data_IF_245154476177
#
_entry.id   IF_245154476177
#
_cell.length_a   1.000
_cell.length_b   1.000
_cell.length_c   1.000
_cell.angle_alpha   90.00
_cell.angle_beta   90.00
_cell.angle_gamma   90.00
#
_symmetry.space_group_name_H-M   'P 1'
#
loop_
_entity.id
_entity.type
_entity.pdbx_description
1 polymer ?
#
# COMPACT_ATOMS: atom_id res chain seq x y z
N UNK A 1 13.05 4.29 -1.09
CA UNK A 1 13.92 3.28 -1.70
C UNK A 1 13.56 2.17 -0.80
N UNK A 2 14.09 0.67 -2.24
CA UNK A 2 13.63 -0.52 -1.57
C UNK A 2 14.85 -0.94 -0.20
N UNK A 3 14.20 -1.74 0.79
CA UNK A 3 14.92 -2.93 1.07
C UNK A 3 14.85 -3.99 0.62
N UNK A 4 16.13 -4.83 0.79
CA UNK A 4 15.95 -6.47 -0.07
C UNK A 4 14.73 -6.71 0.72
N UNK A 5 14.50 -6.95 1.75
CA UNK A 5 13.02 -7.62 2.67
C UNK A 5 12.08 -6.89 1.70
N UNK A 6 11.94 -5.62 1.46
CA UNK A 6 10.55 -5.27 0.66
C UNK A 6 10.65 -5.71 -1.13
N UNK A 7 11.61 -5.62 -1.58
CA UNK A 7 12.10 -6.58 -3.01
C UNK A 7 11.71 -7.66 -3.09
N UNK A 8 11.67 -8.23 -2.22
CA UNK A 8 11.87 -10.13 -2.03
C UNK A 8 10.42 -10.11 -1.43
N UNK A 9 9.45 -9.08 -0.93
CA UNK A 9 8.08 -9.06 -0.57
C UNK A 9 7.68 -9.08 -2.03
N UNK A 10 7.76 -8.02 -3.20
CA UNK A 10 7.55 -7.58 -4.14
C UNK A 10 7.40 -8.63 -5.22
N UNK A 11 8.53 -9.36 -5.07
CA UNK A 11 8.73 -10.46 -6.09
C UNK A 11 7.73 -11.55 -5.48
N UNK A 12 7.74 -12.03 -4.61
CA UNK A 12 6.85 -13.22 -3.88
C UNK A 12 5.36 -12.83 -3.79
N UNK A 13 4.76 -11.73 -4.56
CA UNK A 13 3.26 -11.42 -4.35
C UNK A 13 2.84 -10.67 -5.64
N UNK A 14 4.08 -10.70 -6.31
CA UNK A 14 3.54 -10.47 -7.71
C UNK A 14 2.90 -8.46 -7.88
N UNK A 15 3.32 -7.95 -6.73
CA UNK A 15 3.30 -6.40 -6.35
C UNK A 15 4.49 -5.64 -7.21
N UNK A 16 3.93 -5.00 -8.43
CA UNK A 16 4.83 -4.00 -9.22
C UNK A 16 5.10 -2.85 -8.51
N UNK A 17 6.50 -1.95 -9.09
CA UNK A 17 6.57 -0.52 -8.94
C UNK A 17 5.44 0.12 -8.52
N UNK A 18 5.00 0.44 -9.52
CA UNK A 18 3.71 1.52 -9.91
C UNK A 18 2.58 1.09 -9.06
N UNK A 19 2.09 0.04 -8.52
CA UNK A 19 1.11 -0.53 -7.56
C UNK A 19 1.57 0.13 -6.10
N UNK A 20 3.01 -0.01 -5.62
CA UNK A 20 3.52 1.19 -4.55
C UNK A 20 3.38 2.46 -4.51
N UNK A 21 3.55 2.97 -5.49
CA UNK A 21 3.39 4.53 -5.91
C UNK A 21 2.37 4.56 -5.64
N UNK A 22 1.38 4.16 -6.48
CA UNK A 22 -0.09 4.53 -6.40
C UNK A 22 -0.35 4.34 -4.74
N UNK A 23 0.12 3.65 -4.06
CA UNK A 23 -0.20 3.71 -2.58
C UNK A 23 -0.23 4.36 -1.63
N UNK A 24 1.41 4.86 -2.00
CA UNK A 24 2.26 6.22 -1.53
C UNK A 24 1.77 7.52 -1.97
N UNK A 25 1.10 7.67 -3.13
CA UNK A 25 0.42 8.92 -3.57
C UNK A 25 -0.99 9.06 -3.26
N UNK A 26 -1.75 8.10 -3.18
CA UNK A 26 -3.23 8.26 -2.81
C UNK A 26 -3.74 7.64 -1.91
N UNK A 27 -2.75 6.66 -0.92
CA UNK A 27 -2.82 6.21 0.08
C UNK A 27 -2.95 6.70 1.27
N UNK A 28 -3.45 6.12 2.46
CA UNK A 28 -3.82 7.27 3.73
C UNK A 28 -2.51 6.44 4.86
N UNK A 29 -1.61 7.15 5.08
CA UNK A 29 -0.76 6.86 6.28
C UNK A 29 -1.13 6.83 7.95
N UNK A 30 -0.67 5.84 7.86
CA UNK A 30 -1.53 5.49 9.58
C UNK A 30 0.06 5.02 10.38
N UNK A 31 0.56 5.62 11.49
CA UNK A 31 2.01 5.47 12.23
C UNK A 31 1.60 3.97 13.43
N UNK A 32 2.34 3.66 13.18
CA UNK A 32 3.01 2.48 13.80
C UNK A 32 3.91 1.99 14.61
N UNK A 33 4.47 1.92 15.93
CA UNK A 33 5.79 1.46 16.39
C UNK A 33 6.87 2.38 15.77
N UNK A 34 6.69 3.59 15.36
CA UNK A 34 7.51 3.54 14.50
C UNK A 34 8.04 4.30 13.45
N UNK A 35 6.83 3.47 12.79
CA UNK A 35 6.86 2.90 10.68
C UNK A 35 5.47 3.48 10.18
N UNK A 36 5.55 4.00 9.39
CA UNK A 36 4.20 4.76 8.41
C UNK A 36 3.92 3.40 7.60
N UNK A 37 2.39 3.39 7.55
CA UNK A 37 1.62 2.15 7.18
C UNK A 37 1.01 2.89 5.91
N UNK A 38 1.42 3.20 4.64
CA UNK A 38 0.74 3.19 3.99
C UNK A 38 -0.75 2.02 3.27
N UNK A 39 -1.84 3.03 3.17
CA UNK A 39 -2.46 1.74 2.67
C UNK A 39 -3.99 2.71 1.96
N UNK A 40 -4.83 1.74 1.00
CA UNK A 40 -5.77 2.59 0.56
C UNK A 40 -7.50 2.17 0.72
N UNK A 41 -8.18 2.66 1.38
CA UNK A 41 -9.39 2.06 1.10
C UNK A 41 -10.54 1.78 0.26
N UNK A 42 -11.33 0.86 0.42
CA UNK A 42 -11.98 0.75 -1.13
C UNK A 42 -12.93 1.77 -1.10
N UNK A 43 -13.88 2.61 -0.63
CA UNK A 43 -13.75 3.90 -0.58
C UNK A 43 -13.60 5.19 -1.55
N UNK A 44 -12.09 5.37 -0.76
CA UNK A 44 -11.14 6.21 -1.56
C UNK A 44 -10.69 6.00 -2.81
N UNK A 45 -10.40 4.76 -3.15
CA UNK A 45 -10.04 4.10 -4.20
C UNK A 45 -10.99 4.34 -5.00
N UNK A 46 -12.45 4.26 -4.89
CA UNK A 46 -14.19 4.09 -5.87
C UNK A 46 -13.89 5.65 -6.24
N UNK A 47 -13.37 6.75 -5.44
CA UNK A 47 -13.64 8.35 -5.78
C UNK A 47 -12.57 8.72 -6.24
N UNK A 48 -11.42 8.15 -6.18
CA UNK A 48 -10.02 8.26 -6.63
C UNK A 48 -10.61 7.97 -8.66
N UNK A 49 -11.34 6.70 -8.82
CA UNK A 49 -11.49 6.43 -9.62
C UNK A 49 -12.75 7.23 -10.66
N UNK A 50 -13.24 8.28 -9.70
CA UNK A 50 -15.06 8.46 -10.61
C UNK A 50 -14.05 9.78 -11.04
N UNK A 51 -13.10 9.96 -10.39
CA UNK A 51 -11.80 11.61 -10.77
C UNK A 51 -10.91 11.19 -11.63
N UNK A 52 -11.09 10.08 -12.12
CA UNK A 52 -10.18 10.16 -13.43
C UNK A 52 -8.76 9.84 -13.24
N UNK A 53 -8.49 9.98 -11.91
CA UNK A 53 -7.19 10.09 -11.12
C UNK A 53 -6.64 8.45 -11.29
N UNK A 54 -7.16 7.44 -11.09
CA UNK A 54 -6.56 6.20 -11.72
C UNK A 54 -7.25 5.07 -12.48
N UNK A 55 -6.53 4.34 -13.42
CA UNK A 55 -7.16 3.47 -13.84
C UNK A 55 -7.88 2.45 -13.26
N UNK A 56 -9.19 2.06 -13.84
CA UNK A 56 -9.69 0.63 -13.04
C UNK A 56 -8.88 -0.31 -13.14
N UNK A 57 -7.95 -0.79 -13.41
CA UNK A 57 -6.93 -2.28 -13.31
C UNK A 57 -6.30 -1.79 -12.00
N UNK A 58 -5.71 -0.47 -11.69
CA UNK A 58 -4.68 -0.42 -10.56
C UNK A 58 -6.01 -0.12 -9.54
N UNK A 59 -7.10 0.04 -9.46
CA UNK A 59 -7.83 0.06 -8.28
C UNK A 59 -8.09 -1.07 -7.83
N UNK A 60 -8.33 -2.31 -8.59
CA UNK A 60 -8.36 -3.34 -8.45
C UNK A 60 -7.83 -4.07 -7.59
N UNK A 61 -6.41 -3.55 -7.31
CA UNK A 61 -5.45 -3.96 -6.79
C UNK A 61 -4.63 -3.04 -5.35
N UNK A 62 -4.89 -2.09 -5.69
CA UNK A 62 -4.35 -0.91 -4.94
C UNK A 62 -5.16 -1.14 -3.88
N UNK A 63 -6.44 -1.32 -3.55
CA UNK A 63 -6.80 -1.12 -2.18
C UNK A 63 -6.93 -2.56 -1.49
N UNK A 64 -5.90 -3.10 -1.68
CA UNK A 64 -5.51 -4.24 -1.13
C UNK A 64 -4.04 -4.95 -0.95
N UNK A 65 -3.38 -3.47 -1.22
CA UNK A 65 -1.95 -3.25 -0.84
C UNK A 65 -1.16 -2.63 0.42
N UNK A 66 -0.70 -3.29 1.26
CA UNK A 66 -0.12 -1.75 2.43
C UNK A 66 1.60 -1.90 1.96
N UNK A 67 1.81 -0.80 2.42
CA UNK A 67 3.47 -0.32 2.11
C UNK A 67 3.79 0.23 3.43
N UNK A 68 4.66 -0.36 4.16
CA UNK A 68 5.53 0.05 5.14
C UNK A 68 7.11 0.90 5.02
N UNK A 69 6.58 2.11 5.77
CA UNK A 69 8.43 3.01 5.29
C UNK A 69 8.63 3.51 6.65
N UNK A 70 9.54 3.82 6.74
CA UNK A 70 10.78 4.74 7.86
C UNK A 70 11.13 5.15 7.25
N UNK A 71 10.49 6.65 7.01
CA UNK A 71 11.09 7.32 6.41
C UNK A 71 11.02 7.20 4.98
N UNK A 72 12.70 7.53 3.90
CA UNK A 72 12.31 7.36 2.67
C UNK A 72 12.08 5.67 2.44
N UNK A 73 12.43 5.47 3.23
CA UNK A 73 12.96 3.77 3.17
C UNK A 73 11.92 2.52 3.39
N UNK A 74 11.43 1.97 2.15
CA UNK A 74 10.62 0.72 2.26
C UNK A 74 11.00 -0.77 2.74
N UNK A 75 10.26 -0.72 3.85
CA UNK A 75 10.52 -1.63 5.00
C UNK A 75 10.37 -2.87 4.38
N UNK A 76 8.86 -2.85 3.84
CA UNK A 76 7.80 -4.30 3.74
C UNK A 76 6.52 -3.85 2.62
N UNK A 77 5.95 -4.59 1.80
CA UNK A 77 5.02 -4.48 1.08
C UNK A 77 4.04 -5.67 1.32
N UNK A 78 3.00 -5.79 0.87
CA UNK A 78 2.01 -6.79 1.41
C UNK A 78 0.72 -6.67 0.37
N UNK A 79 0.18 -7.81 0.29
CA UNK A 79 -1.65 -7.74 0.43
C UNK A 79 -2.14 -7.99 1.45
N UNK A 80 -3.51 -7.16 1.71
CA UNK A 80 -4.09 -6.96 2.76
C UNK A 80 -5.54 -7.98 2.41
N UNK A 81 -5.62 -9.61 2.96
CA UNK A 81 -6.63 -10.36 2.05
C UNK A 81 -7.48 -10.11 3.74
N UNK A 82 -7.77 -9.39 4.93
CA UNK A 82 -8.37 -8.76 6.13
C UNK A 82 -8.14 -7.76 6.53
N UNK A 83 -9.35 -6.96 7.28
CA UNK A 83 -8.87 -5.74 7.93
C UNK A 83 -7.94 -5.75 8.78
N UNK A 84 -6.84 -4.61 8.51
CA UNK A 84 -5.80 -4.74 9.41
C UNK A 84 -6.43 -4.15 11.44
N UNK A 85 -5.93 -5.25 12.05
CA UNK A 85 -6.35 -5.21 13.43
C UNK A 85 -6.00 -3.88 13.75
N UNK A 86 -6.55 -3.37 14.46
CA UNK A 86 -5.61 -2.02 15.14
C UNK A 86 -5.19 -1.77 16.00
N UNK A 87 -5.33 -2.90 16.88
CA UNK A 87 -4.52 -3.71 17.90
C UNK A 87 -3.90 -5.27 17.66
N UNK A 88 -2.94 -5.21 17.77
CA UNK A 88 -1.91 -6.37 18.11
C UNK A 88 -1.28 -6.24 19.48
N UNK A 89 -1.63 -6.63 20.46
CA UNK A 89 -1.17 -6.55 21.85
C UNK A 89 -0.13 -8.17 21.43
#
# INVERSE_FOLDING_TARGET
MYTNHAYARMQQRGIQPVEIEAVLDFGQCEFHQGCEIFSVRKSAAKKLLKLGKLPHQLLAKMHRIYVVTKGDLIITVGHRYKRLKKERK
#
